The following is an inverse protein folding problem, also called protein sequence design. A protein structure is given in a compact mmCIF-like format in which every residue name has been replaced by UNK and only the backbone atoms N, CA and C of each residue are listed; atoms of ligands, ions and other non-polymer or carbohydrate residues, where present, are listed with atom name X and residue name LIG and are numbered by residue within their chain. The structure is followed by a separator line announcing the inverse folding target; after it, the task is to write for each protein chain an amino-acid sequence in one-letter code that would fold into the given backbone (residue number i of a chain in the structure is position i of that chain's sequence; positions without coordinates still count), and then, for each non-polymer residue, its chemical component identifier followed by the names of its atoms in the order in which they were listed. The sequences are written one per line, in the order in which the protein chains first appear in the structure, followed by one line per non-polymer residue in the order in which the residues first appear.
data_IF_232153847979
#
_entry.id   IF_232153847979
#
_cell.length_a   1.000
_cell.length_b   1.000
_cell.length_c   1.000
_cell.angle_alpha   90.00
_cell.angle_beta   90.00
_cell.angle_gamma   90.00
#
_symmetry.space_group_name_H-M   'P 1'
#
loop_
_entity.id
_entity.type
_entity.pdbx_description
1 polymer ?
#
# COMPACT_ATOMS: atom_id res chain seq x y z
N UNK A 1 3.98 -14.72 14.53
CA UNK A 1 2.37 -14.81 15.76
C UNK A 1 2.94 -15.20 17.18
N UNK A 2 1.96 -14.73 18.03
CA UNK A 2 2.34 -14.80 19.24
C UNK A 2 2.03 -16.08 19.85
N UNK A 3 2.59 -16.36 20.87
CA UNK A 3 3.35 -18.06 21.34
C UNK A 3 1.56 -17.83 22.46
N UNK A 4 0.84 -17.42 22.77
CA UNK A 4 -0.14 -17.18 23.29
C UNK A 4 -1.15 -17.98 22.42
N UNK A 5 -1.56 -18.06 21.19
CA UNK A 5 -2.48 -18.38 20.39
C UNK A 5 -2.67 -19.92 19.73
N UNK A 6 -1.68 -20.57 20.18
CA UNK A 6 -1.26 -21.85 19.77
C UNK A 6 -2.22 -22.68 21.30
N UNK A 7 -2.14 -22.05 22.20
CA UNK A 7 -2.67 -22.73 23.60
C UNK A 7 -4.23 -23.47 23.53
N UNK A 8 -4.84 -23.00 22.86
CA UNK A 8 -6.39 -22.89 22.70
C UNK A 8 -7.00 -23.64 21.95
N UNK A 9 -5.82 -24.53 20.79
CA UNK A 9 -6.36 -25.10 19.60
C UNK A 9 -6.60 -26.75 20.11
N UNK A 10 -5.86 -27.48 21.24
CA UNK A 10 -5.41 -28.44 21.94
C UNK A 10 -6.74 -29.00 22.57
N UNK A 11 -7.87 -28.06 22.84
CA UNK A 11 -8.79 -28.39 23.82
C UNK A 11 -10.46 -28.35 22.72
N UNK A 12 -10.29 -28.12 21.39
CA UNK A 12 -11.48 -28.08 20.44
C UNK A 12 -11.65 -30.08 19.88
N UNK A 13 -13.03 -29.85 19.78
CA UNK A 13 -12.76 -31.33 18.80
C UNK A 13 -12.45 -31.66 18.46
N UNK A 14 -11.61 -32.49 17.22
CA UNK A 14 -10.94 -32.77 16.19
C UNK A 14 -11.20 -32.18 14.93
N UNK A 15 -12.69 -32.23 14.52
CA UNK A 15 -13.49 -31.45 13.36
C UNK A 15 -13.14 -30.11 13.54
N UNK A 16 -13.01 -29.28 14.29
CA UNK A 16 -12.99 -28.08 14.53
C UNK A 16 -11.19 -27.22 14.39
N UNK A 17 -10.59 -28.41 15.03
CA UNK A 17 -9.35 -28.06 14.72
C UNK A 17 -8.82 -28.25 13.22
N UNK A 18 -9.38 -28.92 12.49
CA UNK A 18 -8.91 -29.61 10.99
C UNK A 18 -9.59 -28.32 10.14
N UNK A 19 -10.80 -27.63 10.33
CA UNK A 19 -11.23 -26.74 9.83
C UNK A 19 -10.49 -25.39 10.23
N UNK A 20 -10.27 -24.61 11.47
CA UNK A 20 -9.52 -24.34 12.30
C UNK A 20 -8.12 -24.19 11.37
N UNK A 21 -7.25 -25.44 11.29
CA UNK A 21 -6.00 -25.59 10.54
C UNK A 21 -5.99 -25.30 8.83
N UNK A 22 -7.36 -25.38 8.19
CA UNK A 22 -7.50 -24.85 7.18
C UNK A 22 -7.61 -23.23 6.40
N UNK A 23 -8.68 -22.65 7.95
CA UNK A 23 -8.84 -21.18 7.52
C UNK A 23 -7.31 -20.70 8.26
N UNK A 24 -6.74 -21.04 9.16
CA UNK A 24 -5.49 -20.71 9.19
C UNK A 24 -4.14 -20.56 8.27
N UNK A 25 -4.03 -21.36 7.18
CA UNK A 25 -3.74 -21.78 5.62
C UNK A 25 -4.09 -20.80 5.27
N UNK A 26 -5.12 -20.95 4.86
CA UNK A 26 -6.36 -19.90 3.50
C UNK A 26 -5.45 -18.56 4.18
N UNK A 27 -5.74 -18.12 5.34
CA UNK A 27 -5.42 -16.79 6.06
C UNK A 27 -3.97 -16.33 5.52
N UNK A 28 -3.03 -17.51 5.99
CA UNK A 28 -1.21 -17.21 5.48
C UNK A 28 -1.15 -17.54 4.51
N UNK A 29 -1.71 -17.67 3.66
CA UNK A 29 -1.50 -17.59 1.83
C UNK A 29 -2.07 -15.85 1.34
N UNK A 30 -3.05 -15.44 1.67
CA UNK A 30 -3.98 -14.43 1.86
C UNK A 30 -2.86 -13.49 2.53
N UNK A 31 -2.55 -13.31 3.18
CA UNK A 31 -1.57 -12.17 4.24
C UNK A 31 -0.22 -12.39 3.39
N UNK A 32 0.30 -13.29 3.22
CA UNK A 32 1.60 -13.53 2.14
C UNK A 32 1.43 -12.73 0.88
N UNK A 33 0.46 -12.86 0.31
CA UNK A 33 0.45 -12.57 -1.22
C UNK A 33 0.12 -11.47 -0.32
N UNK A 34 -0.72 -10.19 -0.08
CA UNK A 34 -1.24 -9.17 0.97
C UNK A 34 0.30 -8.17 1.04
N UNK A 35 1.27 -8.88 1.96
CA UNK A 35 2.05 -8.63 2.32
C UNK A 35 3.00 -8.04 0.77
N UNK A 36 3.21 -9.07 0.07
CA UNK A 36 4.35 -9.02 -0.83
C UNK A 36 3.84 -7.96 -2.19
N UNK A 37 2.05 -8.25 -2.25
CA UNK A 37 1.70 -6.78 -3.12
C UNK A 37 2.00 -5.45 -2.52
N UNK A 38 1.58 -5.69 -1.81
CA UNK A 38 1.81 -3.80 -0.61
C UNK A 38 3.69 -3.40 -0.82
N UNK A 39 4.54 -4.32 -1.03
CA UNK A 39 5.71 -4.03 -1.23
C UNK A 39 5.78 -3.24 -2.48
N UNK A 40 5.23 -4.27 -3.56
CA UNK A 40 5.32 -4.23 -5.14
C UNK A 40 4.61 -2.56 -5.60
N UNK A 41 3.35 -2.37 -4.90
CA UNK A 41 2.64 -0.87 -4.79
C UNK A 41 3.68 0.30 -3.86
N UNK A 42 4.36 -0.02 -2.94
CA UNK A 42 5.19 1.48 -3.17
C UNK A 42 6.36 1.25 -3.61
N UNK A 43 6.85 0.70 -4.29
CA UNK A 43 7.77 0.49 -5.16
C UNK A 43 7.23 1.21 -6.48
N UNK A 44 6.08 0.58 -7.15
CA UNK A 44 5.69 1.48 -8.24
C UNK A 44 5.19 2.91 -7.92
N UNK A 45 4.73 2.71 -6.84
CA UNK A 45 4.03 4.94 -6.48
C UNK A 45 5.61 5.32 -6.41
N UNK A 46 6.57 5.19 -5.78
CA UNK A 46 8.04 5.89 -5.39
C UNK A 46 8.54 6.41 -6.69
N UNK A 47 8.36 5.10 -8.02
CA UNK A 47 8.96 5.29 -9.66
C UNK A 47 7.72 6.42 -9.94
N UNK A 48 7.38 6.10 -10.28
CA UNK A 48 5.56 7.28 -10.75
C UNK A 48 6.12 8.40 -9.59
N UNK A 49 6.18 8.47 -8.17
CA UNK A 49 6.68 10.13 -7.65
C UNK A 49 7.89 10.96 -8.12
N UNK A 50 8.92 9.98 -8.47
CA UNK A 50 10.15 10.47 -8.81
C UNK A 50 10.17 11.39 -10.07
N UNK A 51 9.67 10.65 -11.32
CA UNK A 51 9.73 10.62 -12.26
C UNK A 51 8.36 12.01 -12.40
N UNK A 52 7.28 12.28 -11.99
CA UNK A 52 6.41 13.43 -12.10
C UNK A 52 7.49 14.56 -11.56
N UNK A 53 7.49 14.59 -10.30
CA UNK A 53 8.35 15.53 -9.73
C UNK A 53 9.74 16.56 -10.57
N UNK A 54 10.40 15.20 -11.00
CA UNK A 54 11.60 15.25 -11.53
C UNK A 54 10.53 16.13 -13.11
N UNK A 55 9.93 16.07 -14.14
CA UNK A 55 9.42 16.35 -15.04
C UNK A 55 8.44 17.82 -14.78
N UNK A 56 8.28 18.02 -13.68
CA UNK A 56 7.13 18.80 -13.60
C UNK A 56 8.45 20.06 -12.60
N UNK A 57 9.53 19.82 -12.08
CA UNK A 57 10.16 20.64 -11.50
C UNK A 57 11.74 21.00 -11.68
N UNK A 58 12.35 20.27 -12.57
CA UNK A 58 13.69 19.99 -13.28
C UNK A 58 13.43 20.74 -14.09
N UNK A 59 13.62 21.75 -14.56
CA UNK A 59 13.20 22.09 -15.96
C UNK A 59 14.65 22.93 -17.05
N UNK A 60 15.71 22.96 -15.61
CA UNK A 60 17.06 23.73 -15.54
C UNK A 60 18.11 23.00 -15.80
N UNK A 61 18.74 22.54 -17.16
CA UNK A 61 20.03 21.62 -16.80
C UNK A 61 21.34 22.40 -17.04
N UNK A 62 21.61 23.31 -15.97
CA UNK A 62 22.67 24.62 -16.60
C UNK A 62 23.72 23.88 -15.45
N UNK A 63 23.58 22.85 -14.39
CA UNK A 63 24.10 21.96 -13.13
C UNK A 63 23.92 20.68 -12.51
N UNK A 64 24.70 19.91 -11.97
CA UNK A 64 24.60 18.87 -12.11
C UNK A 64 23.67 18.89 -10.92
N UNK A 65 23.59 19.61 -9.61
CA UNK A 65 22.84 20.23 -8.81
C UNK A 65 21.77 20.79 -8.58
N UNK A 66 20.65 20.03 -7.52
CA UNK A 66 18.88 20.94 -7.86
C UNK A 66 19.96 22.61 -7.40
N UNK A 67 19.23 23.47 -7.61
CA UNK A 67 19.00 25.14 -7.27
C UNK A 67 18.10 25.05 -6.14
N UNK A 68 18.03 25.61 -5.31
CA UNK A 68 17.21 25.89 -4.21
C UNK A 68 15.66 26.26 -4.33
N UNK A 69 15.46 26.63 -5.75
CA UNK A 69 13.77 26.72 -6.10
C UNK A 69 13.51 25.12 -6.45
N UNK A 70 14.14 24.53 -7.11
CA UNK A 70 14.00 22.87 -7.86
C UNK A 70 13.61 22.10 -6.76
N UNK A 71 14.74 22.24 -5.65
CA UNK A 71 14.45 21.44 -3.97
C UNK A 71 13.41 21.54 -3.66
N UNK A 72 13.03 22.92 -3.12
CA UNK A 72 11.74 23.14 -2.78
C UNK A 72 10.66 22.90 -3.15
N UNK A 73 10.20 23.05 -4.84
CA UNK A 73 9.55 22.39 -5.61
C UNK A 73 9.37 20.69 -5.38
N UNK A 74 10.29 20.23 -5.42
CA UNK A 74 10.76 18.72 -5.59
C UNK A 74 10.06 18.29 -3.96
N UNK A 75 10.22 18.79 -2.72
CA UNK A 75 9.72 18.72 -1.89
C UNK A 75 8.30 19.21 -1.58
N UNK A 76 7.81 19.93 -2.21
CA UNK A 76 6.01 20.17 -2.34
C UNK A 76 5.30 19.04 -3.25
N UNK A 77 6.16 18.86 -4.52
CA UNK A 77 5.44 18.18 -5.55
C UNK A 77 5.47 16.25 -4.44
N UNK A 78 6.57 16.18 -3.77
CA UNK A 78 6.05 15.01 -2.82
C UNK A 78 5.27 14.96 -1.43
N UNK A 79 5.15 16.33 -0.87
CA UNK A 79 4.22 16.41 0.15
C UNK A 79 2.63 16.40 -0.87
N UNK A 80 2.54 17.03 -1.73
CA UNK A 80 1.33 17.01 -2.38
C UNK A 80 0.46 15.97 -3.49
N UNK A 81 1.64 15.00 -4.31
CA UNK A 81 1.18 13.95 -4.71
C UNK A 81 0.87 12.74 -3.62
N UNK A 82 1.81 12.78 -2.30
CA UNK A 82 1.16 11.72 -1.43
C UNK A 82 -0.16 12.11 -0.71
N UNK A 83 -0.30 13.19 -0.19
CA UNK A 83 -1.55 13.69 0.37
C UNK A 83 -2.75 13.44 -0.78
N UNK A 84 -2.58 13.79 -1.78
CA UNK A 84 -3.14 13.57 -3.57
C UNK A 84 -3.95 12.14 -3.26
N UNK A 85 -2.64 11.11 -3.78
CA UNK A 85 -3.17 9.33 -3.48
C UNK A 85 -4.01 9.10 -2.60
N UNK A 86 -3.19 9.36 -1.02
CA UNK A 86 -4.18 8.84 0.10
C UNK A 86 -5.77 9.29 -0.11
N UNK A 87 -5.95 10.60 -0.72
CA UNK A 87 -7.59 11.05 -1.00
C UNK A 87 -7.92 10.39 -1.74
N UNK A 88 -7.37 10.11 -2.68
CA UNK A 88 -7.82 9.38 -4.09
C UNK A 88 -8.58 8.22 -3.76
N UNK A 89 -6.96 7.51 -2.80
CA UNK A 89 -7.37 6.39 -2.33
C UNK A 89 -8.62 6.09 -1.58
N UNK A 90 -8.61 6.99 -0.49
CA UNK A 90 -10.12 6.93 0.11
C UNK A 90 -11.62 7.03 -0.78
N UNK A 91 -11.46 8.19 -1.60
CA UNK A 91 -12.84 8.33 -2.39
C UNK A 91 -13.06 6.98 -3.22
N UNK A 92 -11.60 6.36 -3.46
CA UNK A 92 -12.08 5.45 -4.24
C UNK A 92 -12.66 4.07 -3.85
N UNK A 93 -12.43 3.90 -2.64
CA UNK A 93 -12.96 2.72 -1.39
C UNK A 93 -14.17 3.06 -1.45
N UNK A 94 -14.68 4.53 -0.72
CA UNK A 94 -16.38 4.82 -0.41
C UNK A 94 -17.02 4.80 -1.49
N UNK A 95 -16.37 5.07 -3.03
CA UNK A 95 -16.98 4.91 -4.31
C UNK A 95 -17.10 3.36 -4.76
N UNK A 96 -16.01 2.40 -4.05
CA UNK A 96 -16.65 0.87 -4.68
C UNK A 96 -17.06 0.83 -3.66
N UNK A 97 -17.49 0.95 -2.58
CA UNK A 97 -18.57 0.33 -1.17
C UNK A 97 -19.62 0.83 -2.01
N UNK A 98 -19.93 1.94 -2.30
CA UNK A 98 -20.91 2.64 -2.66
C UNK A 98 -21.71 1.98 -3.88
N UNK A 99 -20.88 1.11 -4.63
CA UNK A 99 -21.15 0.84 -6.12
C UNK A 99 -21.79 -0.70 -5.89
N UNK A 100 -22.35 -0.61 -5.08
CA UNK A 100 -23.49 -1.85 -5.47
C UNK A 100 -24.67 -1.06 -5.93
N UNK A 101 -25.01 -1.02 -7.09
CA UNK A 101 -25.62 -0.40 -8.07
C UNK A 101 -25.40 0.73 -8.81
N UNK A 102 -25.97 1.38 -9.66
CA UNK A 102 -26.48 1.08 -11.31
C UNK A 102 -25.69 1.17 -12.10
N UNK A 103 -25.25 0.45 -12.88
CA UNK A 103 -25.43 0.17 -14.19
C UNK A 103 -25.49 -0.87 -15.39
#
# INVERSE_FOLDING_TARGET
MDKSMLGDLDALPEEDKLRMSSMIDQLQVRDRYTHTHTHIYILRMYNSLVERCFTDCVDTFRRKSLDKQEETCVRRCAEKFLKHSMRVGMRFAELNQGAATQD
#
